data_IF_280558925667
#
_entry.id   IF_280558925667
#
_cell.length_a   1.000
_cell.length_b   1.000
_cell.length_c   1.000
_cell.angle_alpha   90.00
_cell.angle_beta   90.00
_cell.angle_gamma   90.00
#
_symmetry.space_group_name_H-M   'P 1'
#
loop_
_entity.id
_entity.type
_entity.pdbx_description
1 polymer ?
#
# COMPACT_ATOMS: atom_id res chain seq x y z
N UNK A 1 20.35 -0.03 -4.97
CA UNK A 1 20.39 -1.54 -4.67
C UNK A 1 20.67 -2.14 -5.34
N UNK A 2 21.69 -3.01 -5.17
CA UNK A 2 22.38 -4.10 -5.98
C UNK A 2 22.99 -5.11 -5.28
N UNK A 3 22.71 -5.30 -3.73
CA UNK A 3 23.38 -5.89 -2.57
C UNK A 3 23.74 -7.83 -2.88
N UNK A 4 22.60 -7.83 -4.06
CA UNK A 4 22.53 -9.55 -4.49
C UNK A 4 23.02 -9.50 -5.84
N UNK A 5 23.26 -9.08 -6.94
CA UNK A 5 23.44 -9.15 -8.26
C UNK A 5 24.35 -10.38 -8.40
N UNK A 6 25.00 -10.88 -7.47
CA UNK A 6 25.79 -12.37 -7.75
C UNK A 6 24.75 -13.13 -7.13
N UNK A 7 24.12 -13.11 -7.09
CA UNK A 7 23.24 -14.41 -6.16
C UNK A 7 21.85 -14.12 -7.17
N UNK A 8 21.42 -13.27 -7.86
CA UNK A 8 19.96 -13.22 -8.91
C UNK A 8 20.18 -13.35 -10.31
N UNK A 9 21.15 -13.75 -11.11
CA UNK A 9 21.55 -13.72 -11.77
C UNK A 9 20.82 -13.15 -13.13
N UNK A 10 21.17 -11.76 -12.80
CA UNK A 10 20.02 -10.46 -13.50
C UNK A 10 20.43 -10.54 -15.02
N UNK A 11 19.87 -10.85 -16.22
CA UNK A 11 20.20 -10.91 -17.15
C UNK A 11 19.80 -9.56 -17.71
N UNK A 12 19.45 -8.95 -19.39
CA UNK A 12 19.27 -7.38 -19.29
C UNK A 12 17.49 -7.16 -19.59
N UNK A 13 16.75 -8.12 -19.41
CA UNK A 13 15.34 -8.20 -19.48
C UNK A 13 15.12 -7.84 -18.00
N UNK A 14 15.77 -8.47 -16.85
CA UNK A 14 15.55 -8.19 -15.77
C UNK A 14 16.26 -6.83 -15.09
N UNK A 15 17.18 -6.41 -15.87
CA UNK A 15 17.94 -5.36 -15.53
C UNK A 15 16.43 -4.54 -15.80
N UNK A 16 16.12 -3.68 -16.92
CA UNK A 16 15.67 -3.30 -17.38
C UNK A 16 14.33 -3.07 -16.57
N UNK A 17 13.34 -4.61 -15.86
CA UNK A 17 12.55 -4.40 -15.33
C UNK A 17 12.65 -4.03 -13.68
N UNK A 18 13.70 -3.87 -13.35
CA UNK A 18 14.68 -3.38 -12.24
C UNK A 18 14.47 -1.79 -12.00
N UNK A 19 15.22 -1.23 -13.15
CA UNK A 19 15.47 0.02 -13.12
C UNK A 19 13.75 0.56 -13.43
N UNK A 20 12.85 0.12 -14.13
CA UNK A 20 11.88 0.48 -13.85
C UNK A 20 10.86 0.59 -12.55
N UNK A 21 11.01 -0.53 -11.99
CA UNK A 21 10.87 -0.32 -10.47
C UNK A 21 11.62 0.79 -9.62
N UNK A 22 12.75 0.72 -9.85
CA UNK A 22 13.47 1.90 -9.09
C UNK A 22 13.06 3.42 -9.75
N UNK A 23 12.82 3.73 -10.80
CA UNK A 23 12.33 4.81 -11.75
C UNK A 23 11.11 5.03 -11.05
N UNK A 24 10.22 4.02 -11.03
CA UNK A 24 8.93 4.42 -9.99
C UNK A 24 8.83 4.29 -8.92
N UNK A 25 9.52 3.82 -7.86
CA UNK A 25 9.98 4.12 -6.59
C UNK A 25 10.56 5.43 -6.45
N UNK A 26 11.29 5.86 -7.47
CA UNK A 26 11.71 7.14 -7.12
C UNK A 26 11.27 8.40 -7.24
N UNK A 27 10.14 8.28 -8.23
CA UNK A 27 9.58 9.17 -8.62
C UNK A 27 8.30 9.51 -8.32
N UNK A 28 7.98 8.57 -8.40
CA UNK A 28 6.12 8.29 -7.37
C UNK A 28 6.24 7.70 -5.95
N UNK A 29 6.52 6.50 -5.70
CA UNK A 29 6.43 5.73 -4.42
C UNK A 29 7.29 6.66 -2.91
N UNK A 30 8.33 7.28 -3.02
CA UNK A 30 9.22 8.24 -2.33
C UNK A 30 8.96 9.12 -2.12
N UNK A 31 8.31 10.11 -2.74
CA UNK A 31 7.13 11.36 -3.08
C UNK A 31 5.67 10.93 -2.14
N UNK A 32 5.42 10.02 -1.96
CA UNK A 32 3.91 9.96 -1.98
C UNK A 32 4.58 9.57 0.01
N UNK A 33 5.48 8.08 -0.15
CA UNK A 33 6.25 7.67 1.39
C UNK A 33 6.36 9.13 2.18
N UNK A 34 6.81 9.75 2.10
CA UNK A 34 7.67 11.02 2.29
C UNK A 34 6.79 11.75 2.81
N UNK A 35 5.53 11.93 1.86
CA UNK A 35 4.30 12.61 1.92
C UNK A 35 3.62 12.41 2.97
N UNK A 36 3.18 10.99 3.74
CA UNK A 36 2.66 10.43 4.38
C UNK A 36 3.41 11.07 6.31
N UNK A 37 3.09 12.45 6.52
CA UNK A 37 3.69 13.19 7.64
C UNK A 37 3.00 12.62 8.85
N UNK A 38 2.09 12.28 8.38
CA UNK A 38 0.63 11.47 9.81
C UNK A 38 0.37 10.08 9.04
N UNK A 39 0.46 8.93 10.14
CA UNK A 39 -0.31 7.79 9.82
C UNK A 39 -1.84 7.61 9.41
N UNK A 40 -2.37 8.96 10.18
CA UNK A 40 -3.77 9.05 10.40
C UNK A 40 -4.13 9.52 8.93
N UNK A 41 -3.18 10.32 7.73
CA UNK A 41 -3.33 10.67 6.56
C UNK A 41 -3.39 9.49 5.72
N UNK A 42 -2.53 8.29 6.45
CA UNK A 42 -2.20 7.19 5.34
C UNK A 42 -3.58 6.53 4.32
N UNK A 43 -4.24 6.21 4.93
CA UNK A 43 -5.55 5.12 4.11
C UNK A 43 -5.93 6.21 2.82
N UNK A 44 -6.05 7.54 3.25
CA UNK A 44 -6.25 9.07 2.43
C UNK A 44 -5.93 9.04 1.13
N UNK A 45 -4.41 8.79 1.28
CA UNK A 45 -3.03 9.24 0.27
C UNK A 45 -3.14 8.12 -0.48
N UNK A 46 -2.84 6.99 -0.12
CA UNK A 46 -3.35 5.85 -0.54
C UNK A 46 -4.54 5.34 -1.76
N UNK A 47 -5.77 5.60 -0.75
CA UNK A 47 -6.95 5.39 -1.60
C UNK A 47 -6.44 6.52 -2.78
N UNK A 48 -6.11 7.85 -2.67
CA UNK A 48 -5.82 8.68 -3.95
C UNK A 48 -4.50 8.10 -4.92
N UNK A 49 -4.12 7.19 -4.19
CA UNK A 49 -3.22 6.51 -5.56
C UNK A 49 -3.73 5.71 -6.42
N UNK A 50 -4.55 4.91 -5.66
CA UNK A 50 -5.34 4.01 -6.71
C UNK A 50 -6.66 4.54 -7.60
N UNK A 51 -6.84 5.38 -7.39
CA UNK A 51 -7.81 6.10 -8.47
C UNK A 51 -7.11 6.43 -9.70
N UNK A 52 -5.92 7.18 -9.60
CA UNK A 52 -5.24 7.34 -11.42
C UNK A 52 -4.87 5.60 -11.49
N UNK A 53 -4.59 4.35 -10.56
CA UNK A 53 -4.22 2.98 -11.27
C UNK A 53 -5.80 2.64 -11.99
N UNK A 54 -6.55 2.41 -10.74
CA UNK A 54 -7.91 2.12 -11.28
C UNK A 54 -8.18 2.47 -13.16
N UNK A 55 -7.62 3.92 -13.53
CA UNK A 55 -8.42 4.57 -14.49
C UNK A 55 -6.91 3.66 -15.74
N UNK A 56 -6.05 3.96 -15.11
CA UNK A 56 -5.03 3.10 -16.10
C UNK A 56 -4.99 2.01 -16.18
N UNK A 57 -5.59 0.80 -15.01
CA UNK A 57 -5.79 -0.42 -15.63
C UNK A 57 -6.35 -0.89 -16.91
N UNK A 58 -7.58 -0.16 -17.04
CA UNK A 58 -8.43 -0.10 -19.03
C UNK A 58 -7.67 0.04 -19.89
N UNK A 59 -6.00 0.26 -19.53
CA UNK A 59 -5.29 0.76 -20.55
C UNK A 59 -4.18 -0.15 -20.85
N UNK A 60 -3.59 -0.41 -19.72
CA UNK A 60 -2.28 -1.60 -19.19
C UNK A 60 -2.51 -2.37 -17.98
N UNK A 61 -3.43 -3.29 -17.71
CA UNK A 61 -4.09 -3.86 -16.94
C UNK A 61 -3.11 -4.56 -15.96
N UNK A 62 -1.93 -5.71 -16.81
CA UNK A 62 -0.66 -5.86 -16.37
C UNK A 62 0.05 -4.76 -15.28
N UNK A 63 0.23 -3.54 -15.71
CA UNK A 63 0.98 -2.67 -15.07
C UNK A 63 0.16 -2.17 -14.01
N UNK A 64 -0.82 -1.77 -14.36
CA UNK A 64 -1.62 -1.38 -12.80
C UNK A 64 -2.06 -2.44 -11.81
N UNK A 65 -1.77 -3.66 -11.75
CA UNK A 65 -2.10 -4.68 -10.98
C UNK A 65 -1.29 -5.18 -10.16
N UNK A 66 -0.02 -5.13 -11.01
CA UNK A 66 1.17 -5.12 -10.65
C UNK A 66 1.49 -3.87 -9.62
N UNK A 67 1.77 -2.63 -10.35
CA UNK A 67 1.59 -1.48 -9.28
C UNK A 67 0.98 -1.52 -8.10
N UNK A 68 -0.25 -1.94 -8.31
CA UNK A 68 -1.09 -2.31 -6.82
C UNK A 68 -0.23 -3.32 -5.63
N UNK A 69 0.00 -4.45 -6.32
CA UNK A 69 -0.02 -5.34 -5.39
C UNK A 69 1.83 -5.39 -5.16
N UNK A 70 2.68 -4.95 -6.11
CA UNK A 70 4.12 -4.01 -5.58
C UNK A 70 3.81 -3.28 -4.26
N UNK A 71 3.11 -2.40 -4.79
CA UNK A 71 3.07 -1.14 -3.67
C UNK A 71 2.37 -1.62 -2.51
N UNK A 72 3.78 -1.45 -1.23
CA UNK A 72 3.84 -2.16 0.03
C UNK A 72 2.94 -1.62 0.81
N UNK A 73 2.02 -0.59 -0.05
CA UNK A 73 1.14 -0.15 0.79
C UNK A 73 -0.36 -0.29 1.29
N UNK A 74 -0.64 -1.73 0.73
CA UNK A 74 -1.96 -2.41 0.74
C UNK A 74 -2.33 -2.74 2.40
N UNK A 75 -1.08 -2.29 3.19
CA UNK A 75 -1.10 -2.43 4.71
C UNK A 75 -2.01 -1.21 5.20
N UNK A 76 -2.16 0.12 4.28
CA UNK A 76 -3.14 1.03 4.86
C UNK A 76 -4.65 1.06 4.35
N UNK A 77 -4.93 -0.65 3.31
CA UNK A 77 -6.20 -0.56 3.24
C UNK A 77 -6.64 -1.25 3.79
N UNK A 78 -6.20 -2.32 4.86
CA UNK A 78 -7.17 -3.27 5.66
C UNK A 78 -7.95 -2.82 6.51
N UNK A 79 -9.28 -3.31 7.12
CA UNK A 79 -9.82 -2.71 8.08
C UNK A 79 -8.98 -2.11 9.41
N UNK A 80 -8.53 -2.42 9.78
CA UNK A 80 -7.31 -2.10 11.12
C UNK A 80 -6.89 -0.73 10.50
N UNK A 81 -6.17 -0.63 9.88
CA UNK A 81 -5.60 0.38 9.15
C UNK A 81 -6.34 1.71 8.58
N UNK A 82 -7.54 1.13 7.75
CA UNK A 82 -8.46 2.28 7.43
C UNK A 82 -8.87 3.01 8.80
N UNK A 83 -8.92 2.39 10.19
CA UNK A 83 -9.38 3.11 10.74
C UNK A 83 -8.26 3.96 11.52
N UNK A 84 -7.03 4.60 10.93
CA UNK A 84 -5.88 5.45 11.28
C UNK A 84 -6.96 6.77 10.52
N UNK A 85 -8.09 6.81 9.42
CA UNK A 85 -8.61 7.72 8.92
C UNK A 85 -9.29 8.85 9.45
N UNK A 86 -9.77 7.65 10.83
CA UNK A 86 -10.40 8.50 12.02
C UNK A 86 -9.64 9.80 12.68
N UNK A 87 -8.56 9.63 12.44
CA UNK A 87 -7.41 10.44 13.02
C UNK A 87 -7.17 12.03 12.20
N UNK A 88 -7.76 11.70 11.22
CA UNK A 88 -7.39 13.14 9.76
C UNK A 88 -8.12 14.08 9.86
N UNK A 89 -7.35 14.99 9.62
CA UNK A 89 -8.26 16.30 9.68
C UNK A 89 -8.67 16.68 8.37
N UNK A 90 -8.45 15.92 7.55
CA UNK A 90 -8.44 15.77 5.85
C UNK A 90 -9.67 14.95 5.37
N UNK A 91 -10.24 14.07 6.20
CA UNK A 91 -11.25 13.21 6.10
C UNK A 91 -12.38 13.84 6.99
N UNK A 92 -13.94 14.70 6.27
CA UNK A 92 -14.93 15.18 6.80
C UNK A 92 -15.40 14.57 7.71
N UNK A 93 -16.07 14.78 8.64
CA UNK A 93 -16.58 14.32 9.96
C UNK A 93 -17.98 13.41 9.80
N UNK A 94 -18.41 13.57 7.94
CA UNK A 94 -19.60 12.96 7.82
C UNK A 94 -19.17 11.37 7.10
N UNK A 95 -17.91 11.32 6.74
CA UNK A 95 -17.32 10.59 6.44
C UNK A 95 -16.48 9.44 7.19
N UNK A 96 -15.57 10.09 8.16
CA UNK A 96 -15.39 9.23 9.37
C UNK A 96 -16.64 8.77 9.50
N UNK A 97 -18.06 8.92 10.16
CA UNK A 97 -19.03 8.12 10.35
C UNK A 97 -19.73 7.02 10.02
N UNK A 98 -19.19 7.38 8.26
CA UNK A 98 -19.56 6.49 7.74
C UNK A 98 -18.54 5.29 7.55
N UNK A 99 -17.30 5.61 7.83
CA UNK A 99 -16.41 4.48 8.09
C UNK A 99 -16.67 3.89 9.08
N UNK A 100 -17.07 4.57 10.16
CA UNK A 100 -17.43 4.03 11.72
C UNK A 100 -18.26 2.66 11.04
N UNK A 101 -19.46 3.59 10.77
CA UNK A 101 -20.52 2.37 10.34
C UNK A 101 -20.56 1.43 9.61
N UNK A 102 -19.82 1.16 8.67
CA UNK A 102 -18.90 -0.02 8.01
C UNK A 102 -18.32 -0.64 8.65
N UNK A 103 -17.46 -0.19 9.70
CA UNK A 103 -16.44 -0.99 10.25
C UNK A 103 -17.16 -1.96 11.96
N UNK A 104 -18.41 -1.05 11.97
CA UNK A 104 -19.10 -1.88 13.00
C UNK A 104 -20.12 -2.95 12.17
N UNK A 105 -20.89 -2.95 10.75
CA UNK A 105 -21.14 -3.63 10.14
C UNK A 105 -20.16 -4.87 9.83
N UNK A 106 -19.12 -4.75 9.39
CA UNK A 106 -17.98 -5.99 9.98
C UNK A 106 -17.97 -7.02 10.44
N UNK A 107 -18.00 -8.11 10.33
CA UNK A 107 -18.22 -9.18 10.81
C UNK A 107 -16.65 -9.58 10.90
N UNK A 108 -15.93 -10.16 12.08
CA UNK A 108 -14.62 -10.34 11.50
C UNK A 108 -14.74 -12.40 11.76
N UNK A 109 -14.14 -12.28 10.34
CA UNK A 109 -14.21 -13.42 10.59
C UNK A 109 -13.02 -14.15 10.82
N UNK A 110 -13.14 -14.71 12.34
CA UNK A 110 -12.80 -15.52 13.18
C UNK A 110 -11.37 -16.16 12.64
N UNK A 111 -10.52 -15.95 11.62
CA UNK A 111 -9.17 -16.90 11.41
C UNK A 111 -8.56 -15.67 12.46
N UNK A 112 -8.26 -16.27 12.95
CA UNK A 112 -7.34 -15.91 13.98
C UNK A 112 -5.97 -15.47 13.76
N UNK A 113 -5.87 -14.08 14.10
CA UNK A 113 -4.36 -13.57 13.67
C UNK A 113 -3.76 -15.16 14.21
N UNK A 114 -2.33 -15.55 13.12
CA UNK A 114 -1.67 -16.70 13.80
C UNK A 114 -0.93 -15.96 14.68
N UNK A 115 -1.44 -16.75 15.77
CA UNK A 115 -0.87 -16.79 17.14
C UNK A 115 0.85 -16.87 17.29
N UNK A 116 1.50 -17.56 15.98
CA UNK A 116 2.63 -17.74 15.78
C UNK A 116 3.69 -16.50 15.25
N UNK A 117 3.42 -15.39 16.24
CA UNK A 117 4.45 -14.19 16.90
C UNK A 117 5.80 -14.94 17.08
N UNK A 118 6.86 -15.09 15.83
CA UNK A 118 8.30 -15.91 16.32
C UNK A 118 8.64 -14.70 17.45
N UNK A 119 9.16 -15.58 18.96
CA UNK A 119 9.73 -14.08 19.49
C UNK A 119 11.04 -14.06 19.29
N UNK A 120 11.82 -13.18 18.57
CA UNK A 120 12.98 -12.81 18.27
C UNK A 120 13.82 -12.80 19.84
N UNK A 121 14.83 -13.50 19.86
CA UNK A 121 15.65 -14.05 20.80
C UNK A 121 16.31 -12.82 21.58
N UNK A 122 16.40 -12.18 22.75
CA UNK A 122 17.26 -11.19 23.30
C UNK A 122 18.68 -11.10 22.91
#
# INVERSE_FOLDING_TARGET
MCAFSKQLEYDNSKIQKLHQICLYNTLIFVKVWLNVQNTADAPLNYLKLCEPLNIYEKYEPGVAITAILTSSNLWYLTEEAVAFSLFSKKVADSEKKKIVASLMKYKANEKSLPTDIPVLPV
#
